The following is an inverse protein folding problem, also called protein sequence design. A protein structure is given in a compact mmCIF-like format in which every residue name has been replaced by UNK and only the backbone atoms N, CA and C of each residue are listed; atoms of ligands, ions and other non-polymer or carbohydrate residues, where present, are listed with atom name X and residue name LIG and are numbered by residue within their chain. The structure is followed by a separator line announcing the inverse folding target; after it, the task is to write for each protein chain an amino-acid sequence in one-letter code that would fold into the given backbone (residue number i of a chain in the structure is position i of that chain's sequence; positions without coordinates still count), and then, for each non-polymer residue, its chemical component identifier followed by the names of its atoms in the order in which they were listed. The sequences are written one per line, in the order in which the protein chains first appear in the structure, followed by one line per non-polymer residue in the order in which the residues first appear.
data_IF_408403435619
#
_entry.id   IF_408403435619
#
_cell.length_a   1.000
_cell.length_b   1.000
_cell.length_c   1.000
_cell.angle_alpha   90.00
_cell.angle_beta   90.00
_cell.angle_gamma   90.00
#
_symmetry.space_group_name_H-M   'P 1'
#
loop_
_entity.id
_entity.type
_entity.pdbx_description
1 polymer ?
#
# COMPACT_ATOMS: atom_id res chain seq x y z
N UNK A 1 12.03 -13.76 21.23
CA UNK A 1 11.59 -12.73 20.24
C UNK A 1 10.07 -12.41 20.32
N UNK A 2 9.44 -10.91 20.21
CA UNK A 2 7.69 -10.81 20.30
C UNK A 2 7.47 -10.66 18.35
N UNK A 3 6.28 -11.53 18.22
CA UNK A 3 5.92 -11.36 17.03
C UNK A 3 5.37 -10.18 16.17
N UNK A 4 6.14 -9.54 15.40
CA UNK A 4 6.23 -8.25 14.16
C UNK A 4 5.64 -8.48 13.26
N UNK A 5 4.49 -7.35 12.61
CA UNK A 5 4.42 -7.48 11.39
C UNK A 5 4.84 -6.24 10.58
N UNK A 6 6.35 -5.83 10.62
CA UNK A 6 7.27 -5.59 9.87
C UNK A 6 7.56 -6.40 8.98
N UNK A 7 7.28 -5.69 7.69
CA UNK A 7 7.75 -6.32 6.23
C UNK A 7 8.48 -5.12 5.79
N UNK A 8 9.47 -4.62 5.79
CA UNK A 8 10.31 -3.88 4.94
C UNK A 8 10.49 -4.48 3.86
N UNK A 9 10.11 -4.33 2.32
CA UNK A 9 10.41 -5.19 1.26
C UNK A 9 11.41 -4.52 0.21
N UNK A 10 12.04 -5.04 -0.44
CA UNK A 10 12.54 -5.15 -2.01
C UNK A 10 12.37 -5.83 -2.32
N UNK A 11 12.13 -5.44 -3.91
CA UNK A 11 12.06 -6.20 -4.83
C UNK A 11 13.04 -6.16 -6.08
N UNK A 12 13.50 -7.21 -6.48
CA UNK A 12 14.44 -7.29 -7.87
C UNK A 12 13.47 -7.61 -8.80
N UNK A 13 14.15 -7.02 -9.69
CA UNK A 13 13.47 -7.60 -11.73
C UNK A 13 14.64 -8.90 -11.66
N UNK A 14 14.05 -9.43 -12.56
CA UNK A 14 14.47 -10.34 -13.10
C UNK A 14 15.93 -10.58 -13.56
N UNK A 15 16.48 -9.83 -13.72
CA UNK A 15 17.86 -9.63 -13.80
C UNK A 15 18.69 -9.55 -12.60
N UNK A 16 18.11 -9.33 -11.58
CA UNK A 16 18.90 -9.58 -10.21
C UNK A 16 18.74 -8.03 -9.45
N UNK A 17 18.34 -6.82 -10.72
CA UNK A 17 18.31 -5.38 -10.56
C UNK A 17 17.58 -4.98 -9.72
N UNK A 18 17.81 -3.92 -8.54
CA UNK A 18 17.13 -3.54 -7.74
C UNK A 18 15.47 -2.96 -8.45
N UNK A 19 14.19 -3.37 -8.36
CA UNK A 19 13.17 -2.56 -8.83
C UNK A 19 12.12 -2.16 -8.06
N UNK A 20 11.71 -2.24 -7.02
CA UNK A 20 10.95 -1.17 -5.98
C UNK A 20 11.58 -1.79 -4.37
N UNK A 21 11.74 -0.57 -4.02
CA UNK A 21 11.89 -0.55 -1.84
C UNK A 21 10.25 0.07 -1.70
N UNK A 22 10.05 -0.99 -0.89
CA UNK A 22 8.63 -0.34 0.22
C UNK A 22 8.43 -0.84 1.77
N UNK A 23 7.87 -0.31 1.97
CA UNK A 23 7.67 -0.80 3.72
C UNK A 23 6.42 0.46 4.13
N UNK A 24 5.60 -0.11 5.33
CA UNK A 24 4.66 0.90 6.16
C UNK A 24 4.20 0.52 7.36
N UNK A 25 4.43 1.57 8.74
CA UNK A 25 4.37 1.53 10.01
C UNK A 25 2.47 0.91 9.89
N UNK A 26 2.18 0.54 10.93
CA UNK A 26 0.33 0.84 11.02
C UNK A 26 0.15 -0.84 11.84
N UNK A 27 0.93 -1.07 12.86
CA UNK A 27 0.54 -2.71 13.08
C UNK A 27 0.18 -4.08 12.27
N UNK A 28 -0.96 -4.74 12.28
CA UNK A 28 -1.04 -6.17 11.78
C UNK A 28 -1.43 -5.30 10.61
N UNK A 29 -1.73 -4.38 10.33
CA UNK A 29 -1.90 -4.24 8.66
C UNK A 29 -0.60 -3.54 7.86
N UNK A 30 0.11 -3.38 8.42
CA UNK A 30 1.42 -3.66 7.96
C UNK A 30 1.78 -4.26 6.41
N UNK A 31 1.47 -5.50 6.82
CA UNK A 31 1.52 -6.70 5.79
C UNK A 31 0.60 -6.06 4.11
N UNK A 32 -0.48 -5.47 4.80
CA UNK A 32 -1.95 -5.61 3.43
C UNK A 32 -0.94 -4.04 3.03
N UNK A 33 -0.42 -3.41 3.84
CA UNK A 33 -0.10 -2.07 3.12
C UNK A 33 1.15 -2.13 2.18
N UNK A 34 1.78 -3.26 2.49
CA UNK A 34 3.39 -3.38 1.84
C UNK A 34 2.91 -4.17 0.53
N UNK A 35 1.58 -5.48 0.85
CA UNK A 35 1.55 -6.13 -0.38
C UNK A 35 0.73 -5.11 -1.51
N UNK A 36 -0.44 -3.93 -1.03
CA UNK A 36 -0.71 -3.78 -2.11
C UNK A 36 0.17 -2.45 -2.47
N UNK A 37 1.10 -2.17 -1.93
CA UNK A 37 1.97 -1.31 -2.43
C UNK A 37 2.63 -1.87 -3.81
N UNK A 38 2.76 -3.00 -3.53
CA UNK A 38 3.94 -3.94 -4.61
C UNK A 38 3.00 -4.21 -5.61
N UNK A 39 1.66 -4.36 -5.03
CA UNK A 39 0.57 -4.92 -6.58
C UNK A 39 0.47 -3.40 -7.33
N UNK A 40 0.58 -2.51 -6.28
CA UNK A 40 -0.29 -1.45 -7.18
C UNK A 40 1.06 -0.46 -8.37
N UNK A 41 2.36 -0.35 -7.99
CA UNK A 41 3.23 -0.42 -8.69
C UNK A 41 3.51 -1.26 -9.41
N UNK A 42 3.85 -2.67 -9.53
CA UNK A 42 4.26 -3.89 -10.16
C UNK A 42 2.82 -4.28 -11.34
N UNK A 43 1.90 -4.40 -10.79
CA UNK A 43 0.95 -5.52 -11.52
C UNK A 43 0.21 -4.15 -11.83
N UNK A 44 -0.53 -3.02 -11.35
CA UNK A 44 -1.10 -2.09 -11.78
C UNK A 44 -0.56 -0.80 -12.94
N UNK A 45 0.78 -0.81 -12.65
CA UNK A 45 1.90 0.17 -13.29
C UNK A 45 1.01 1.71 -12.84
N UNK A 46 1.40 1.77 -11.58
CA UNK A 46 0.83 2.98 -11.11
C UNK A 46 2.48 4.07 -10.33
N UNK A 47 2.41 5.19 -10.54
CA UNK A 47 3.17 5.82 -10.20
C UNK A 47 3.13 5.75 -8.73
N UNK A 48 4.78 5.75 -7.91
CA UNK A 48 4.64 5.33 -6.66
C UNK A 48 3.91 6.19 -5.69
N UNK A 49 3.83 7.43 -5.86
CA UNK A 49 2.79 8.70 -5.34
C UNK A 49 1.74 8.31 -5.51
N UNK A 50 1.24 8.00 -6.44
CA UNK A 50 -0.31 7.73 -6.20
C UNK A 50 -0.35 6.13 -5.63
N UNK A 51 0.56 5.21 -5.59
CA UNK A 51 0.28 3.88 -5.16
C UNK A 51 0.24 4.32 -3.51
N UNK A 52 1.22 4.83 -2.95
CA UNK A 52 0.96 5.33 -2.16
C UNK A 52 -0.41 6.32 -1.09
N UNK A 53 -0.54 7.07 -1.69
CA UNK A 53 -1.70 7.69 -1.50
C UNK A 53 -3.35 7.67 -1.53
N UNK A 54 -3.31 6.30 -2.68
CA UNK A 54 -4.45 5.49 -3.05
C UNK A 54 -5.71 4.88 -1.42
N UNK A 55 -6.52 5.46 -1.78
CA UNK A 55 -7.62 4.65 -0.38
C UNK A 55 -7.14 2.88 -0.17
N UNK A 56 -7.12 2.81 1.25
CA UNK A 56 -6.77 1.52 1.55
C UNK A 56 -8.06 0.67 1.49
N UNK A 57 -7.77 -0.77 1.30
CA UNK A 57 -8.94 -1.82 1.61
C UNK A 57 -7.91 -2.87 2.35
N UNK A 58 -8.58 -3.34 3.24
CA UNK A 58 -7.58 -3.92 4.21
C UNK A 58 -9.00 -5.37 4.72
N UNK A 59 -8.32 -7.04 4.98
CA UNK A 59 -8.79 -7.60 5.20
C UNK A 59 -7.66 -8.56 6.12
N UNK A 60 -8.14 -9.12 7.25
CA UNK A 60 -7.24 -9.98 8.25
C UNK A 60 -8.12 -10.64 8.84
N UNK A 61 -8.81 -11.41 7.84
CA UNK A 61 -9.44 -13.10 7.89
C UNK A 61 -10.91 -12.55 8.45
N UNK A 62 -11.43 -11.09 8.59
CA UNK A 62 -12.70 -10.75 8.76
C UNK A 62 -13.17 -9.86 7.59
N UNK A 63 -14.45 -8.60 9.01
CA UNK A 63 -14.48 -7.78 8.54
C UNK A 63 -13.69 -6.74 6.97
N UNK A 64 -13.68 -6.65 5.72
CA UNK A 64 -13.52 -5.84 4.99
C UNK A 64 -13.32 -4.10 5.59
N UNK A 65 -12.08 -3.64 6.12
CA UNK A 65 -12.00 -2.36 6.40
C UNK A 65 -11.30 -1.39 4.93
N UNK A 66 -12.84 -0.43 4.65
CA UNK A 66 -12.44 0.73 3.56
C UNK A 66 -11.99 1.79 4.54
N UNK A 67 -11.18 2.28 3.93
CA UNK A 67 -10.70 3.49 4.19
C UNK A 67 -11.83 4.71 4.15
N UNK A 68 -12.01 5.00 5.17
CA UNK A 68 -13.02 6.68 5.22
C UNK A 68 -12.25 7.65 4.53
N UNK A 69 -13.18 8.60 3.59
CA UNK A 69 -12.83 10.01 2.51
C UNK A 69 -12.36 9.00 1.27
N UNK A 70 -12.29 7.79 0.99
CA UNK A 70 -12.22 7.43 -0.60
C UNK A 70 -13.64 7.05 -1.21
N UNK A 71 -13.52 6.90 -2.47
CA UNK A 71 -14.47 7.02 -3.60
C UNK A 71 -14.49 5.17 -3.30
N UNK A 72 -15.43 4.82 -2.52
CA UNK A 72 -14.72 2.99 -2.77
C UNK A 72 -16.64 2.64 -2.47
N UNK A 73 -17.91 3.61 -2.72
CA UNK A 73 -19.40 3.49 -2.29
C UNK A 73 -19.68 2.05 -2.87
N UNK A 74 -19.17 2.28 -4.74
CA UNK A 74 -19.17 0.87 -5.47
C UNK A 74 -18.64 0.01 -4.88
N UNK A 75 -17.26 0.18 -4.76
CA UNK A 75 -16.91 -1.32 -3.54
C UNK A 75 -17.41 -1.96 -2.86
N UNK A 76 -17.67 -0.83 -1.71
CA UNK A 76 -18.69 -1.42 -0.56
C UNK A 76 -20.08 -2.40 -0.83
N UNK A 77 -20.51 -1.63 -1.90
CA UNK A 77 -21.54 -2.46 -2.44
C UNK A 77 -21.49 -3.42 -3.53
N UNK A 78 -20.77 -3.56 -3.60
CA UNK A 78 -20.10 -4.98 -4.73
C UNK A 78 -19.94 -5.78 -3.87
N UNK A 79 -18.87 -5.59 -2.52
CA UNK A 79 -18.59 -7.08 -1.69
C UNK A 79 -19.54 -7.42 -0.57
N UNK A 80 -20.37 -6.15 -0.35
CA UNK A 80 -21.83 -6.35 0.56
C UNK A 80 -22.43 -7.44 -0.30
N UNK A 81 -22.47 -7.39 -1.15
CA UNK A 81 -23.35 -8.14 -2.36
C UNK A 81 -22.53 -9.28 -2.42
N UNK A 82 -21.48 -9.66 -2.16
CA UNK A 82 -20.81 -10.68 -1.75
C UNK A 82 -21.05 -11.58 -0.64
N UNK A 83 -21.43 -10.97 0.23
CA UNK A 83 -21.68 -11.24 1.74
C UNK A 83 -20.64 -10.82 2.18
N UNK A 84 -19.30 -10.00 2.00
CA UNK A 84 -18.64 -9.27 2.79
C UNK A 84 -19.30 -8.38 3.56
N UNK A 85 -18.79 -8.34 5.48
CA UNK A 85 -19.17 -7.30 6.10
C UNK A 85 -18.03 -6.59 6.27
N UNK A 86 -18.70 -5.07 6.02
CA UNK A 86 -17.86 -3.78 5.32
C UNK A 86 -17.62 -3.05 7.20
N UNK A 87 -16.85 -2.45 6.84
CA UNK A 87 -16.34 -1.42 8.09
C UNK A 87 -15.47 -0.05 7.49
N UNK A 88 -16.10 0.85 7.24
CA UNK A 88 -15.58 1.96 6.91
C UNK A 88 -14.71 3.00 7.98
N UNK A 89 -13.78 3.31 7.83
CA UNK A 89 -12.63 3.62 8.86
C UNK A 89 -11.33 4.19 8.39
N UNK A 90 -10.80 5.45 9.58
CA UNK A 90 -9.77 5.72 9.15
C UNK A 90 -8.27 5.12 9.39
N UNK A 91 -7.34 4.78 7.92
CA UNK A 91 -6.47 4.05 8.12
C UNK A 91 -5.07 4.36 8.28
N UNK A 92 -4.32 3.79 9.17
CA UNK A 92 -3.19 5.25 9.43
C UNK A 92 -1.63 4.23 8.82
N UNK A 93 -1.37 3.92 7.74
CA UNK A 93 -0.54 3.99 6.98
C UNK A 93 0.65 4.96 7.27
N UNK A 94 2.34 4.47 6.60
CA UNK A 94 2.88 5.45 6.02
C UNK A 94 3.60 5.06 5.02
N UNK A 95 3.36 4.43 3.96
CA UNK A 95 4.05 3.86 2.94
C UNK A 95 5.03 4.82 2.28
N UNK A 96 5.85 4.23 2.68
CA UNK A 96 7.13 5.10 1.29
C UNK A 96 7.46 4.26 0.56
N UNK A 97 7.75 4.25 -0.81
CA UNK A 97 7.78 3.55 -1.98
C UNK A 97 8.92 4.13 -2.85
N UNK A 98 9.85 3.37 -3.55
CA UNK A 98 10.68 4.22 -4.21
C UNK A 98 10.85 3.32 -5.68
N UNK A 99 10.50 3.49 -6.74
CA UNK A 99 10.59 2.62 -8.02
C UNK A 99 11.78 3.17 -8.54
N UNK A 100 12.10 1.87 -9.21
CA UNK A 100 13.75 1.99 -10.25
C UNK A 100 13.02 1.67 -11.39
N UNK A 101 13.05 2.46 -12.33
CA UNK A 101 12.98 2.36 -13.81
C UNK A 101 13.82 3.02 -14.95
N UNK A 102 13.99 2.61 -15.62
CA UNK A 102 14.89 3.05 -17.16
C UNK A 102 15.93 3.92 -16.43
N UNK A 103 16.61 3.70 -15.09
CA UNK A 103 18.03 4.33 -14.58
C UNK A 103 17.47 5.45 -13.56
N UNK A 104 16.17 5.37 -13.28
CA UNK A 104 15.34 6.62 -12.73
C UNK A 104 14.71 6.49 -11.50
N UNK A 105 14.82 6.89 -10.44
CA UNK A 105 14.02 7.07 -9.04
C UNK A 105 12.96 7.59 -9.32
N UNK A 106 11.52 7.05 -9.22
CA UNK A 106 10.41 7.27 -8.91
C UNK A 106 9.81 7.23 -7.11
N UNK A 107 9.86 8.20 -6.38
CA UNK A 107 9.69 8.44 -5.52
C UNK A 107 8.40 8.72 -4.44
N UNK A 108 7.64 7.95 -3.82
CA UNK A 108 6.12 8.36 -2.83
C UNK A 108 6.14 8.40 -1.37
N UNK A 109 5.72 9.55 -1.20
CA UNK A 109 5.42 8.92 0.61
C UNK A 109 3.79 9.23 0.94
N UNK A 110 3.35 8.75 1.38
CA UNK A 110 1.93 8.20 1.97
C UNK A 110 1.77 9.61 3.23
N UNK A 111 0.73 10.54 2.38
CA UNK A 111 0.13 11.51 3.30
C UNK A 111 -0.39 11.54 4.40
N UNK A 112 -0.72 10.21 5.07
CA UNK A 112 -1.40 10.17 6.03
C UNK A 112 -0.21 10.26 7.40
N UNK A 113 0.68 10.64 6.82
CA UNK A 113 1.85 10.60 7.92
C UNK A 113 2.81 11.74 7.73
N UNK A 114 3.67 12.34 8.27
CA UNK A 114 4.93 13.30 7.76
C UNK A 114 5.87 12.40 7.31
N UNK A 115 6.49 13.01 5.61
CA UNK A 115 7.02 11.91 5.25
C UNK A 115 7.53 12.80 3.67
N UNK A 116 8.14 13.04 3.06
CA UNK A 116 8.77 13.62 1.37
C UNK A 116 9.32 12.91 1.05
N UNK A 117 9.48 12.57 -0.07
CA UNK A 117 10.36 11.41 -1.24
C UNK A 117 11.09 12.43 -2.01
N UNK A 118 12.30 12.87 -1.95
CA UNK A 118 13.53 13.79 -2.59
C UNK A 118 14.15 12.97 -2.87
N UNK A 119 14.98 13.81 -4.28
CA UNK A 119 16.04 12.80 -4.96
C UNK A 119 16.53 13.69 -6.06
N UNK A 120 18.11 13.75 -6.67
CA UNK A 120 18.10 14.18 -8.25
C UNK A 120 18.57 12.72 -9.11
#
# INVERSE_FOLDING_TARGET
RPRSSMAPTIVLGPNGGLRLVTGSPGGSRIINYTARSVMAVLDWNLDPQWAVTRGHVVSRNGKVDLEEGTFWDELKVGLESLGHEINVRKLNSGLHAILVENGKLYGGADPRREGIAAGQ
#
